data_IF_390136350758
#
_entry.id   IF_390136350758
#
_cell.length_a   1.000
_cell.length_b   1.000
_cell.length_c   1.000
_cell.angle_alpha   90.00
_cell.angle_beta   90.00
_cell.angle_gamma   90.00
#
_symmetry.space_group_name_H-M   'P 1'
#
loop_
_entity.id
_entity.type
_entity.pdbx_description
1 polymer ?
#
# COMPACT_ATOMS: atom_id res chain seq x y z
N UNK A 1 -15.33 -14.55 -4.55
CA UNK A 1 -15.67 -13.90 -3.38
C UNK A 1 -16.13 -12.44 -3.80
N UNK A 2 -16.83 -11.72 -2.85
CA UNK A 2 -16.98 -10.51 -3.28
C UNK A 2 -16.65 -10.07 -2.48
N UNK A 3 -16.12 -8.24 -3.00
CA UNK A 3 -15.73 -7.28 -1.91
C UNK A 3 -16.81 -6.87 -1.17
N UNK A 4 -16.98 -7.02 0.40
CA UNK A 4 -17.89 -6.79 1.57
C UNK A 4 -18.65 -5.17 0.79
N UNK A 5 -19.92 -5.67 0.54
CA UNK A 5 -20.89 -4.57 0.45
C UNK A 5 -20.65 -3.29 1.31
N UNK A 6 -20.39 -2.07 0.89
CA UNK A 6 -20.56 -0.89 1.55
C UNK A 6 -18.66 -0.01 2.01
N UNK A 7 -17.87 -1.31 2.34
CA UNK A 7 -16.49 -1.36 2.18
C UNK A 7 -15.57 -0.38 1.10
N UNK A 8 -16.19 -0.16 0.16
CA UNK A 8 -15.49 0.99 -1.24
C UNK A 8 -15.47 2.12 -0.55
N UNK A 9 -15.51 2.37 0.77
CA UNK A 9 -15.54 3.98 1.16
C UNK A 9 -14.48 3.88 2.21
N UNK A 10 -13.81 2.28 2.44
CA UNK A 10 -13.05 2.18 3.30
C UNK A 10 -11.26 2.27 3.02
N UNK A 11 -10.76 3.09 4.14
CA UNK A 11 -9.40 3.05 3.09
C UNK A 11 -8.60 1.75 3.15
N UNK A 12 -8.28 1.61 1.67
CA UNK A 12 -7.49 0.15 1.88
C UNK A 12 -5.98 1.13 1.49
N UNK A 13 -5.17 0.32 2.25
CA UNK A 13 -3.84 0.81 2.27
C UNK A 13 -2.85 -0.20 1.73
N UNK A 14 -2.29 0.17 0.71
CA UNK A 14 -1.14 -0.79 -0.04
C UNK A 14 0.17 -0.50 0.08
N UNK A 15 0.76 -1.22 0.68
CA UNK A 15 2.43 -0.81 1.47
C UNK A 15 2.89 -1.53 0.54
N UNK A 16 4.06 -0.41 -0.14
CA UNK A 16 5.23 -1.10 -0.85
C UNK A 16 6.22 -1.34 -0.04
N UNK A 17 7.14 -2.08 -0.58
CA UNK A 17 8.49 -2.46 -0.08
C UNK A 17 9.69 -1.83 -0.11
N UNK A 18 10.62 -2.09 0.13
CA UNK A 18 11.91 -0.82 0.36
C UNK A 18 12.33 -0.69 -0.60
N UNK A 19 12.27 -1.01 -2.08
CA UNK A 19 12.85 -0.53 -3.26
C UNK A 19 12.70 0.66 -3.63
N UNK A 20 13.77 1.24 -4.04
CA UNK A 20 13.55 2.97 -4.33
C UNK A 20 12.53 2.91 -4.81
N UNK A 21 11.00 3.54 -4.46
CA UNK A 21 9.68 3.45 -4.92
C UNK A 21 10.05 4.70 -6.29
N UNK A 22 9.30 3.49 -7.15
CA UNK A 22 9.26 4.12 -8.95
C UNK A 22 8.23 4.99 -8.96
N UNK A 23 7.52 5.44 -8.18
CA UNK A 23 6.58 6.50 -8.08
C UNK A 23 6.17 7.05 -6.19
N UNK A 24 6.35 8.33 -6.27
CA UNK A 24 6.06 8.72 -5.31
C UNK A 24 4.71 8.15 -4.47
N UNK A 25 4.24 7.83 -3.52
CA UNK A 25 2.88 7.87 -2.78
C UNK A 25 2.32 9.28 -2.82
N UNK A 26 2.77 10.11 -2.95
CA UNK A 26 1.69 11.44 -3.04
C UNK A 26 1.53 12.24 -4.51
N UNK A 27 1.87 10.91 -5.63
CA UNK A 27 1.79 11.04 -7.00
C UNK A 27 0.79 11.81 -7.08
N UNK A 28 -0.07 12.87 -7.75
CA UNK A 28 -1.07 12.85 -8.26
C UNK A 28 -2.21 11.69 -9.05
N UNK A 29 -1.35 11.53 -9.57
CA UNK A 29 -2.09 10.28 -10.46
C UNK A 29 -2.33 9.46 -9.94
N UNK A 30 -1.33 8.46 -8.92
CA UNK A 30 -2.04 7.96 -8.18
C UNK A 30 -2.91 8.06 -7.15
N UNK A 31 -3.04 9.02 -6.52
CA UNK A 31 -3.85 9.74 -5.71
C UNK A 31 -5.55 9.90 -6.44
N UNK A 32 -5.39 10.26 -7.90
CA UNK A 32 -6.66 10.41 -8.50
C UNK A 32 -7.19 9.04 -8.71
N UNK A 33 -6.32 8.14 -9.26
CA UNK A 33 -6.86 6.56 -9.55
C UNK A 33 -7.15 5.84 -8.26
N UNK A 34 -6.15 6.14 -7.06
CA UNK A 34 -6.68 5.82 -5.47
C UNK A 34 -8.49 6.12 -5.30
N UNK A 35 -8.96 6.95 -6.31
CA UNK A 35 -10.61 7.47 -5.52
C UNK A 35 -11.54 6.99 -6.87
N UNK A 36 -11.07 6.31 -7.78
CA UNK A 36 -11.61 6.22 -8.82
C UNK A 36 -12.67 5.26 -8.71
N UNK A 37 -13.93 5.03 -9.35
CA UNK A 37 -14.90 4.10 -8.96
C UNK A 37 -15.84 4.04 -7.42
N UNK A 38 -15.46 5.09 -6.73
CA UNK A 38 -15.72 5.25 -5.32
C UNK A 38 -14.93 4.57 -4.71
N UNK A 39 -13.41 3.62 -5.10
CA UNK A 39 -12.84 3.26 -3.92
C UNK A 39 -12.11 4.61 -3.16
N UNK A 40 -11.11 4.10 -2.22
CA UNK A 40 -10.52 5.11 -1.61
C UNK A 40 -9.23 3.96 -1.01
N UNK A 41 -8.36 4.29 -2.23
CA UNK A 41 -6.76 3.48 -2.08
C UNK A 41 -5.55 4.50 -1.53
N UNK A 42 -5.07 4.11 -1.04
CA UNK A 42 -3.65 4.96 -0.57
C UNK A 42 -2.15 4.27 -0.37
N UNK A 43 -1.46 4.54 -1.27
CA UNK A 43 -0.17 4.06 -1.37
C UNK A 43 0.83 4.53 0.03
N UNK A 44 1.58 3.41 0.70
CA UNK A 44 2.41 4.05 1.18
C UNK A 44 3.71 3.24 1.31
N UNK A 45 4.89 4.07 1.55
CA UNK A 45 5.95 3.86 1.53
C UNK A 45 6.82 2.70 2.70
N UNK A 46 7.39 2.00 2.53
CA UNK A 46 8.25 1.66 4.43
C UNK A 46 9.51 3.00 4.02
N UNK A 47 9.54 3.24 5.20
CA UNK A 47 10.57 4.26 5.51
C UNK A 47 12.23 3.13 5.06
N UNK A 48 12.86 3.86 4.72
CA UNK A 48 14.46 2.86 4.45
C UNK A 48 14.93 2.85 5.74
N UNK A 49 15.00 1.27 5.61
CA UNK A 49 15.88 0.36 6.93
C UNK A 49 15.48 0.18 7.90
N UNK A 50 13.65 0.11 7.62
CA UNK A 50 12.54 -0.33 8.92
C UNK A 50 12.25 -1.60 8.46
N UNK A 51 13.35 -3.19 8.74
CA UNK A 51 13.06 -4.38 8.59
C UNK A 51 12.38 -5.04 9.61
N UNK A 52 11.79 -4.22 10.47
CA UNK A 52 10.78 -3.92 11.81
C UNK A 52 9.23 -4.39 10.95
N UNK A 53 9.46 -3.54 10.17
CA UNK A 53 7.97 -3.16 10.18
C UNK A 53 7.32 -3.70 8.56
N UNK A 54 8.25 -4.83 8.20
CA UNK A 54 7.71 -5.77 6.79
C UNK A 54 7.05 -7.05 7.80
N UNK A 55 5.66 -7.22 7.60
CA UNK A 55 5.10 -8.80 7.81
C UNK A 55 5.67 -9.88 7.21
N UNK A 56 6.31 -9.71 5.68
CA UNK A 56 7.33 -10.50 4.39
C UNK A 56 8.94 -10.99 5.20
N UNK A 57 9.39 -9.58 5.48
CA UNK A 57 10.91 -9.71 6.50
C UNK A 57 11.09 -10.63 7.29
N UNK A 58 9.97 -10.82 8.05
CA UNK A 58 9.91 -11.45 9.30
C UNK A 58 9.79 -13.11 8.94
N UNK A 59 9.46 -13.62 7.52
CA UNK A 59 9.77 -14.64 7.39
C UNK A 59 10.58 -14.84 6.44
N UNK A 60 11.47 -14.33 5.88
CA UNK A 60 13.15 -14.25 5.40
C UNK A 60 14.32 -14.79 5.75
N UNK A 61 14.05 -14.71 7.52
CA UNK A 61 15.10 -14.61 8.20
C UNK A 61 15.16 -15.83 8.80
N UNK A 62 14.73 -17.09 8.55
CA UNK A 62 14.51 -18.68 8.85
C UNK A 62 15.03 -19.21 7.78
N UNK A 63 16.06 -18.46 6.77
CA UNK A 63 16.79 -19.51 5.78
C UNK A 63 18.44 -19.50 6.29
#
# INVERSE_FOLDING_TARGET
>A
KHWPCGDRRRPILIQQDNAKPHVSPLDPDIVVAGWEGGWYIRLLCQPSNSPELNPFASHFSEL
#
